data_IF_923694163350
#
_entry.id   IF_923694163350
#
_cell.length_a   1.000
_cell.length_b   1.000
_cell.length_c   1.000
_cell.angle_alpha   90.00
_cell.angle_beta   90.00
_cell.angle_gamma   90.00
#
_symmetry.space_group_name_H-M   'P 1'
#
loop_
_entity.id
_entity.type
_entity.pdbx_description
1 polymer ?
#
# COMPACT_ATOMS: atom_id res chain seq x y z
N UNK A 1 47.79 12.55 29.21
CA UNK A 1 46.65 13.47 28.30
C UNK A 1 46.33 12.66 26.81
N UNK A 2 47.05 12.12 26.30
CA UNK A 2 46.85 11.25 25.42
C UNK A 2 45.73 10.03 25.18
N UNK A 3 45.89 9.22 26.51
CA UNK A 3 44.49 8.39 27.13
C UNK A 3 43.04 8.98 27.00
N UNK A 4 43.36 10.57 27.89
CA UNK A 4 42.30 11.30 27.89
C UNK A 4 41.70 11.15 27.10
N UNK A 5 42.41 11.70 26.08
CA UNK A 5 41.80 12.41 24.43
C UNK A 5 40.92 11.08 23.87
N UNK A 6 41.59 10.09 23.78
CA UNK A 6 41.09 9.19 22.69
C UNK A 6 39.87 8.40 23.72
N UNK A 7 39.74 8.51 25.43
CA UNK A 7 38.88 8.17 26.07
C UNK A 7 37.70 9.48 25.54
N UNK A 8 37.89 10.51 25.17
CA UNK A 8 36.59 11.53 25.20
C UNK A 8 36.07 11.50 24.04
N UNK A 9 37.38 10.92 23.32
CA UNK A 9 36.65 10.82 21.29
C UNK A 9 35.73 9.86 21.12
N UNK A 10 36.34 8.44 22.01
CA UNK A 10 35.07 7.23 22.41
C UNK A 10 33.52 7.53 22.36
N UNK A 11 33.73 8.12 23.90
CA UNK A 11 32.41 8.61 24.24
C UNK A 11 31.90 9.61 23.41
N UNK A 12 32.09 10.79 23.52
CA UNK A 12 31.61 11.86 21.94
C UNK A 12 30.89 10.77 20.63
N UNK A 13 31.45 9.99 20.29
CA UNK A 13 31.09 9.02 18.96
C UNK A 13 30.06 8.45 19.24
N UNK A 14 30.11 7.63 20.40
CA UNK A 14 28.66 6.58 21.20
C UNK A 14 27.55 7.77 21.31
N UNK A 15 27.75 8.99 22.39
CA UNK A 15 27.09 9.55 21.93
C UNK A 15 26.23 10.41 20.87
N UNK A 16 27.28 10.40 19.72
CA UNK A 16 26.48 11.10 18.45
C UNK A 16 25.52 9.50 17.95
N UNK A 17 26.58 8.16 17.75
CA UNK A 17 25.70 7.14 17.53
C UNK A 17 24.46 7.10 18.22
N UNK A 18 24.46 7.19 19.34
CA UNK A 18 23.44 6.51 20.38
C UNK A 18 22.45 7.94 19.86
N UNK A 19 22.58 8.94 19.33
CA UNK A 19 21.61 10.15 19.10
C UNK A 19 21.20 9.68 17.60
N UNK A 20 21.69 9.78 16.62
CA UNK A 20 21.48 9.59 15.55
C UNK A 20 20.26 8.08 15.30
N UNK A 21 21.10 7.15 16.05
CA UNK A 21 20.08 5.76 16.17
C UNK A 21 18.71 6.15 16.93
N UNK A 22 18.42 6.96 18.13
CA UNK A 22 17.41 7.51 18.62
C UNK A 22 16.46 8.41 17.62
N UNK A 23 17.12 9.30 16.69
CA UNK A 23 16.48 9.90 16.03
C UNK A 23 16.29 9.15 14.83
N UNK A 24 16.36 8.59 14.26
CA UNK A 24 16.11 7.94 13.19
C UNK A 24 15.23 6.55 13.69
N UNK A 25 15.05 5.98 14.66
CA UNK A 25 13.91 5.38 15.66
C UNK A 25 12.95 6.24 15.45
N UNK A 26 12.90 7.29 16.30
CA UNK A 26 11.93 8.43 16.22
C UNK A 26 11.37 8.88 15.08
N UNK A 27 11.75 8.86 13.81
CA UNK A 27 11.40 9.49 13.12
C UNK A 27 10.83 8.25 12.08
N UNK A 28 11.20 7.27 11.70
CA UNK A 28 10.60 5.53 11.56
C UNK A 28 9.88 4.98 12.20
N UNK A 29 9.45 4.92 13.18
CA UNK A 29 8.14 4.33 14.01
C UNK A 29 6.72 4.82 13.42
N UNK A 30 6.93 5.50 13.14
CA UNK A 30 5.41 6.35 12.95
C UNK A 30 5.19 6.32 11.22
N UNK A 31 6.14 5.61 10.54
CA UNK A 31 5.88 5.71 9.03
C UNK A 31 6.35 3.76 8.47
N UNK A 32 5.36 3.19 8.64
CA UNK A 32 5.60 1.86 8.52
C UNK A 32 5.82 1.85 7.47
N UNK A 33 5.07 2.59 6.30
CA UNK A 33 4.78 2.53 4.94
C UNK A 33 6.44 2.54 4.43
N UNK A 34 7.46 3.34 4.75
CA UNK A 34 8.18 3.62 4.07
C UNK A 34 9.18 2.64 4.36
N UNK A 35 8.89 1.13 5.23
CA UNK A 35 9.62 0.38 5.91
C UNK A 35 9.33 -0.78 5.12
N UNK A 36 10.00 -2.24 4.56
CA UNK A 36 9.79 -3.08 3.54
C UNK A 36 9.53 -4.04 4.49
N UNK A 37 9.45 -4.19 6.24
CA UNK A 37 9.38 -5.69 7.01
C UNK A 37 8.14 -5.23 7.77
N UNK A 38 7.40 -4.01 7.70
CA UNK A 38 6.27 -3.68 8.47
C UNK A 38 5.06 -4.18 7.67
N UNK A 39 3.85 -4.16 8.42
CA UNK A 39 2.79 -5.07 7.81
C UNK A 39 2.23 -4.07 6.50
N UNK A 40 1.72 -4.41 5.59
CA UNK A 40 0.68 -3.23 4.59
C UNK A 40 -0.47 -3.06 5.77
N UNK A 41 -1.00 -1.78 5.18
CA UNK A 41 -2.07 -0.94 5.78
C UNK A 41 -2.77 -0.26 4.48
N UNK A 42 -3.73 -0.15 3.84
CA UNK A 42 -4.55 0.03 2.77
C UNK A 42 -5.06 1.70 2.99
N UNK A 43 -5.11 1.73 4.35
CA UNK A 43 -5.41 2.72 4.54
C UNK A 43 -4.34 4.19 4.98
N UNK A 44 -3.38 3.39 5.39
CA UNK A 44 -2.04 4.11 5.65
C UNK A 44 -1.50 4.96 3.94
N UNK A 45 -0.87 6.27 4.14
CA UNK A 45 -0.57 7.25 3.00
C UNK A 45 0.39 6.48 2.38
N UNK A 46 0.74 6.58 1.34
CA UNK A 46 1.58 5.88 0.11
C UNK A 46 3.18 6.58 0.57
N UNK A 47 3.73 5.41 1.16
CA UNK A 47 5.31 5.65 1.37
C UNK A 47 6.25 4.81 0.52
N UNK A 48 7.21 4.88 0.53
CA UNK A 48 8.53 4.64 -0.64
C UNK A 48 8.72 2.69 -0.69
N UNK A 49 8.02 1.95 0.95
CA UNK A 49 7.98 0.79 0.70
C UNK A 49 6.57 0.15 0.06
N UNK A 50 5.53 1.52 -0.15
CA UNK A 50 4.19 0.65 -0.30
C UNK A 50 3.96 -0.01 -1.73
N UNK A 51 4.41 -0.01 -2.65
CA UNK A 51 4.20 -0.58 -3.85
C UNK A 51 5.07 -1.77 -3.76
N UNK A 52 6.32 -1.90 -3.17
CA UNK A 52 6.75 -3.57 -2.59
C UNK A 52 6.06 -4.40 -2.18
N UNK A 53 4.96 -3.73 -1.25
CA UNK A 53 4.59 -4.31 0.22
C UNK A 53 3.25 -4.99 -0.58
N UNK A 54 3.10 -3.65 -1.90
CA UNK A 54 1.32 -4.50 -2.44
C UNK A 54 1.89 -5.30 -3.38
N UNK A 55 3.19 -5.51 -4.14
CA UNK A 55 3.83 -6.64 -5.25
C UNK A 55 3.57 -7.82 -4.62
N UNK A 56 4.08 -7.93 -3.04
CA UNK A 56 4.67 -8.86 -2.32
C UNK A 56 2.95 -9.93 -2.23
N UNK A 57 2.09 -9.42 -1.96
CA UNK A 57 0.60 -9.62 -2.24
C UNK A 57 0.17 -10.93 -3.90
N UNK A 58 1.08 -10.80 -4.40
CA UNK A 58 0.92 -11.55 -5.62
C UNK A 58 1.02 -12.74 -5.26
N UNK A 59 2.23 -12.99 -4.30
CA UNK A 59 2.56 -14.40 -4.14
C UNK A 59 1.60 -14.84 -2.39
N UNK A 60 0.49 -14.13 -2.14
CA UNK A 60 -0.30 -14.23 -0.94
C UNK A 60 -1.63 -13.79 -0.59
N UNK A 61 -2.67 -14.40 -1.65
CA UNK A 61 -3.98 -15.00 -1.74
C UNK A 61 -4.70 -14.54 -0.61
N UNK A 62 -4.84 -14.95 0.48
CA UNK A 62 -5.14 -15.00 2.05
C UNK A 62 -4.74 -13.97 2.16
N UNK A 63 -3.48 -13.27 2.75
CA UNK A 63 -3.31 -12.14 3.12
C UNK A 63 -3.78 -10.96 2.36
N UNK A 64 -3.72 -10.90 1.49
CA UNK A 64 -4.40 -9.86 0.15
C UNK A 64 -5.44 -9.97 0.61
N UNK A 65 -6.34 -11.04 0.82
CA UNK A 65 -8.01 -10.65 1.08
C UNK A 65 -8.29 -9.92 2.25
N UNK A 66 -7.05 -10.67 3.21
CA UNK A 66 -7.29 -9.98 4.62
C UNK A 66 -7.34 -8.60 4.81
N UNK A 67 -6.50 -8.18 3.84
CA UNK A 67 -6.32 -6.26 3.69
C UNK A 67 -7.18 -6.11 3.07
N UNK A 68 -8.33 -6.12 2.48
CA UNK A 68 -9.36 -5.92 1.20
C UNK A 68 -10.48 -6.18 2.67
N UNK A 69 -10.50 -7.02 3.54
CA UNK A 69 -11.88 -7.25 4.08
C UNK A 69 -11.57 -6.10 5.42
N UNK A 70 -10.28 -5.96 5.66
CA UNK A 70 -9.91 -4.76 6.85
C UNK A 70 -9.84 -3.42 6.18
N UNK A 71 -9.73 -3.13 5.44
CA UNK A 71 -10.09 -2.31 4.32
C UNK A 71 -11.77 -1.63 4.24
N UNK A 72 -12.64 -2.61 4.58
CA UNK A 72 -14.04 -2.96 4.44
C UNK A 72 -14.30 -2.96 2.78
N UNK A 73 -13.11 -3.63 1.73
CA UNK A 73 -13.36 -3.58 0.48
C UNK A 73 -14.83 -4.56 0.33
N UNK A 74 -15.43 -4.50 -0.71
CA UNK A 74 -16.24 -5.89 -0.87
C UNK A 74 -16.52 -6.30 -2.02
N UNK A 75 -16.08 -7.34 -2.00
CA UNK A 75 -15.82 -8.65 -3.26
C UNK A 75 -16.29 -9.89 -3.47
N UNK A 76 -16.31 -10.80 -4.91
CA UNK A 76 -16.83 -11.62 -4.61
C UNK A 76 -14.98 -12.66 -5.16
N UNK A 77 -14.70 -13.73 -4.75
CA UNK A 77 -13.36 -14.50 -5.49
C UNK A 77 -14.34 -15.03 -6.62
N UNK A 78 -13.10 -14.85 -7.46
CA UNK A 78 -13.28 -15.09 -9.10
C UNK A 78 -12.41 -16.87 -8.90
N UNK A 79 -12.55 -17.80 -9.76
CA UNK A 79 -12.42 -18.94 -10.59
C UNK A 79 -11.01 -18.33 -10.74
N UNK A 80 -9.26 -19.07 -10.73
CA UNK A 80 -8.42 -18.95 -11.61
C UNK A 80 -8.58 -18.36 -13.18
N UNK A 81 -8.27 -17.64 -13.71
CA UNK A 81 -8.35 -17.61 -15.48
C UNK A 81 -6.32 -17.80 -15.76
N UNK A 82 -6.56 -18.73 -16.88
CA UNK A 82 -5.39 -18.78 -17.41
C UNK A 82 -5.14 -17.95 -18.96
N UNK A 83 -4.60 -16.92 -19.55
CA UNK A 83 -4.73 -16.21 -20.19
C UNK A 83 -3.38 -17.17 -21.47
N UNK A 84 -3.05 -16.36 -22.66
CA UNK A 84 -1.72 -16.93 -23.08
C UNK A 84 -1.04 -16.13 -22.86
N UNK A 85 0.40 -16.63 -22.98
CA UNK A 85 1.33 -16.16 -21.77
C UNK A 85 1.64 -15.58 -20.71
N UNK A 86 1.49 -14.43 -20.23
CA UNK A 86 1.85 -13.95 -18.76
C UNK A 86 0.00 -13.24 -18.33
N UNK A 87 -1.05 -13.47 -19.21
CA UNK A 87 -2.15 -12.95 -18.70
C UNK A 87 -2.70 -14.03 -18.52
N UNK A 88 -3.38 -13.69 -17.29
CA UNK A 88 -4.99 -14.15 -16.09
C UNK A 88 -4.25 -13.55 -14.56
N UNK A 89 -4.47 -14.89 -14.09
CA UNK A 89 -4.54 -14.16 -12.12
C UNK A 89 -4.68 -15.99 -12.01
N UNK A 90 -4.38 -16.27 -10.68
CA UNK A 90 -4.77 -17.61 -9.96
C UNK A 90 -5.28 -16.82 -8.77
N UNK A 91 -5.42 -15.50 -8.39
CA UNK A 91 -6.24 -14.76 -7.11
C UNK A 91 -6.87 -13.59 -7.41
N UNK A 92 -7.92 -13.92 -8.35
CA UNK A 92 -9.37 -13.12 -9.01
C UNK A 92 -10.23 -12.88 -7.93
N UNK A 93 -9.99 -11.33 -7.81
CA UNK A 93 -11.46 -10.65 -7.44
C UNK A 93 -12.28 -10.38 -8.06
N UNK A 94 -13.67 -9.79 -7.94
CA UNK A 94 -14.68 -9.32 -8.63
C UNK A 94 -14.99 -7.96 -7.17
N UNK A 95 -14.51 -6.67 -7.81
CA UNK A 95 -15.03 -5.58 -6.33
C UNK A 95 -16.62 -5.31 -6.77
N UNK A 96 -17.38 -5.02 -6.06
CA UNK A 96 -18.68 -4.89 -5.85
C UNK A 96 -18.92 -3.52 -6.49
N UNK A 97 -20.23 -3.05 -6.42
CA UNK A 97 -20.87 -2.03 -7.31
C UNK A 97 -20.38 -0.68 -6.37
N UNK A 98 -19.77 -0.33 -5.38
CA UNK A 98 -18.94 0.29 -4.86
C UNK A 98 -17.76 0.59 -5.23
N UNK A 99 -17.11 -0.43 -5.58
CA UNK A 99 -15.48 -0.40 -5.99
C UNK A 99 -14.62 -0.46 -4.78
N UNK A 100 -13.25 -0.17 -4.59
CA UNK A 100 -12.32 -0.56 -4.21
C UNK A 100 -12.35 0.47 -2.40
N UNK A 101 -13.11 1.81 -2.92
CA UNK A 101 -12.96 2.85 -1.08
C UNK A 101 -14.19 3.85 -2.23
N UNK A 102 -15.82 2.87 -2.40
CA UNK A 102 -16.67 3.90 -2.50
C UNK A 102 -16.51 4.88 -3.81
N UNK A 103 -15.68 4.51 -4.86
CA UNK A 103 -16.17 4.81 -6.14
C UNK A 103 -16.58 3.79 -6.87
N UNK A 104 -17.37 4.11 -7.41
CA UNK A 104 -18.07 2.94 -8.39
C UNK A 104 -17.32 2.94 -9.45
N UNK A 105 -17.44 1.50 -10.22
CA UNK A 105 -16.84 1.51 -11.56
C UNK A 105 -17.69 1.16 -12.57
N UNK A 106 -17.61 1.90 -13.40
CA UNK A 106 -18.16 1.73 -14.72
C UNK A 106 -17.72 1.08 -16.21
N UNK A 107 -18.34 0.16 -16.76
CA UNK A 107 -19.25 -0.93 -16.34
C UNK A 107 -18.57 -1.23 -15.40
N UNK A 108 -19.95 -1.56 -14.39
CA UNK A 108 -19.93 -2.71 -12.68
C UNK A 108 -19.18 -3.66 -12.97
N UNK A 109 -18.78 -4.19 -11.97
CA UNK A 109 -18.76 -5.93 -11.80
C UNK A 109 -16.97 -6.01 -12.09
N UNK A 110 -16.15 -4.92 -12.28
CA UNK A 110 -14.74 -5.03 -12.72
C UNK A 110 -13.78 -6.13 -11.91
N UNK A 111 -13.67 -7.35 -12.48
CA UNK A 111 -12.72 -8.64 -12.14
C UNK A 111 -11.04 -8.39 -12.40
N UNK A 112 -10.57 -8.16 -10.78
CA UNK A 112 -9.13 -7.73 -10.92
C UNK A 112 -8.14 -8.74 -10.29
N UNK A 113 -6.80 -9.15 -10.46
CA UNK A 113 -5.96 -10.18 -9.40
C UNK A 113 -6.23 -8.80 -8.04
N UNK A 114 -6.31 -9.55 -7.02
CA UNK A 114 -6.38 -9.08 -6.13
C UNK A 114 -5.54 -8.21 -5.29
N UNK A 115 -3.93 -8.51 -5.65
CA UNK A 115 -3.10 -7.21 -5.63
C UNK A 115 -3.65 -5.99 -6.16
N UNK A 116 -3.89 -6.24 -7.82
CA UNK A 116 -4.58 -4.52 -8.38
C UNK A 116 -5.47 -3.96 -7.69
N UNK A 117 -6.05 -4.84 -7.12
CA UNK A 117 -7.64 -4.40 -6.48
C UNK A 117 -6.95 -3.97 -4.68
N UNK A 118 -6.22 -4.27 -4.14
CA UNK A 118 -5.27 -3.35 -3.21
C UNK A 118 -4.88 -2.23 -3.47
N UNK A 119 -4.17 -2.01 -4.74
CA UNK A 119 -3.62 -1.17 -5.53
C UNK A 119 -4.53 0.06 -5.39
N UNK A 120 -5.54 -0.46 -5.90
CA UNK A 120 -6.88 0.38 -6.25
C UNK A 120 -6.55 1.26 -5.32
N UNK A 121 -7.37 0.42 -4.22
CA UNK A 121 -7.82 0.82 -2.82
C UNK A 121 -6.96 1.92 -2.38
N UNK A 122 -5.57 2.09 -1.94
CA UNK A 122 -4.72 2.87 -1.91
C UNK A 122 -5.00 4.30 -2.81
N UNK A 123 -4.67 3.64 -4.02
CA UNK A 123 -4.70 4.91 -5.28
C UNK A 123 -6.52 5.66 -4.86
N UNK A 124 -7.08 5.20 -5.34
CA UNK A 124 -8.78 5.60 -4.69
C UNK A 124 -8.83 6.37 -3.18
N UNK A 125 -8.23 5.97 -2.19
CA UNK A 125 -8.17 6.68 -1.05
C UNK A 125 -7.05 7.89 -0.86
N UNK A 126 -5.90 7.49 -1.23
CA UNK A 126 -4.96 8.47 -0.86
C UNK A 126 -4.61 9.28 -2.05
N UNK A 127 -4.52 9.19 -3.14
CA UNK A 127 -4.42 9.88 -4.39
C UNK A 127 -6.04 10.74 -4.58
N UNK A 128 -6.79 9.98 -5.48
CA UNK A 128 -7.87 9.90 -5.92
C UNK A 128 -8.36 10.93 -5.61
N UNK A 129 -8.88 10.64 -4.16
CA UNK A 129 -10.55 11.46 -3.43
C UNK A 129 -9.61 12.73 -3.08
N UNK A 130 -8.55 12.80 -2.35
CA UNK A 130 -7.56 14.11 -2.05
C UNK A 130 -7.54 15.27 -2.93
N UNK A 131 -7.34 14.57 -4.10
CA UNK A 131 -6.83 15.12 -5.34
C UNK A 131 -7.78 15.98 -5.80
N UNK A 132 -8.77 15.34 -6.05
CA UNK A 132 -10.19 15.89 -6.59
C UNK A 132 -11.15 16.32 -5.84
N UNK A 133 -10.88 16.23 -4.74
CA UNK A 133 -11.36 17.72 -3.60
C UNK A 133 -10.49 18.92 -3.71
N UNK A 134 -9.38 18.72 -3.96
CA UNK A 134 -8.10 19.37 -3.89
C UNK A 134 -8.63 20.53 -5.72
N UNK A 135 -8.59 19.91 -6.04
CA UNK A 135 -8.60 20.80 -7.28
C UNK A 135 -10.32 21.50 -8.17
N UNK A 136 -11.20 20.41 -7.80
CA UNK A 136 -12.45 20.70 -8.21
C UNK A 136 -13.37 20.67 -6.77
N UNK A 137 -13.33 20.41 -5.99
CA UNK A 137 -14.18 20.62 -4.52
C UNK A 137 -15.08 19.68 -4.57
N UNK A 138 -15.18 18.80 -5.54
CA UNK A 138 -16.01 17.37 -5.06
C UNK A 138 -15.12 16.24 -5.25
N UNK A 139 -16.21 15.04 -4.42
CA UNK A 139 -15.75 13.76 -4.71
C UNK A 139 -15.56 13.04 -6.19
N UNK A 140 -15.19 12.14 -5.94
CA UNK A 140 -15.47 11.53 -7.39
C UNK A 140 -16.16 10.35 -6.95
N UNK A 141 -17.15 10.06 -7.59
CA UNK A 141 -18.97 9.63 -7.95
C UNK A 141 -17.94 7.96 -7.93
N UNK A 142 -17.49 8.03 -9.79
CA UNK A 142 -17.67 6.76 -10.61
C UNK A 142 -16.16 6.72 -11.22
N UNK A 143 -15.55 5.32 -11.68
CA UNK A 143 -14.15 5.49 -12.71
C UNK A 143 -14.83 4.57 -13.79
N UNK A 144 -15.25 5.70 -15.20
CA UNK A 144 -15.07 4.93 -16.24
C UNK A 144 -13.21 3.75 -16.70
N UNK A 145 -13.84 3.00 -17.09
CA UNK A 145 -12.66 1.82 -17.39
C UNK A 145 -12.97 0.48 -18.71
N UNK A 146 -12.52 0.58 -19.03
CA UNK A 146 -12.39 -0.43 -20.46
C UNK A 146 -12.25 -1.96 -20.61
N UNK A 147 -11.90 -2.19 -19.46
CA UNK A 147 -11.97 -3.76 -18.92
C UNK A 147 -10.84 -4.15 -17.66
N UNK A 148 -10.50 -4.95 -17.65
CA UNK A 148 -9.44 -5.37 -17.07
C UNK A 148 -8.71 -6.72 -17.73
N UNK A 149 -9.04 -6.89 -18.86
CA UNK A 149 -8.42 -8.03 -20.15
C UNK A 149 -7.55 -9.04 -19.56
#
# INVERSE_FOLDING_TARGET
>A
MRALRLTIRTLVGLAIGLSIGLLLWASLRGRPQDLPWTPLDLGAPVGMATGRKLTALTEDFPQCRALLDRAGVRYAVLPPRKGEGQCGYADGIRLANDGARKIAFSPAGLGVACPVAAALSVWEWDVVQPAAIRHFGARVASIDHFGSY
#
